data_IF_116988550307
#
_entry.id   IF_116988550307
#
_cell.length_a   1.000
_cell.length_b   1.000
_cell.length_c   1.000
_cell.angle_alpha   90.00
_cell.angle_beta   90.00
_cell.angle_gamma   90.00
#
_symmetry.space_group_name_H-M   'P 1'
#
loop_
_entity.id
_entity.type
_entity.pdbx_description
1 polymer ?
#
# COMPACT_ATOMS: atom_id res chain seq x y z
N UNK A 1 16.86 -2.55 20.29
CA UNK A 1 16.47 -2.26 20.89
C UNK A 1 14.87 -3.30 21.06
N UNK A 2 14.45 -3.99 21.93
CA UNK A 2 13.54 -4.79 21.87
C UNK A 2 12.49 -3.66 22.33
N UNK A 3 11.15 -3.76 20.95
CA UNK A 3 9.98 -2.93 20.66
C UNK A 3 8.90 -4.31 21.83
N UNK A 4 8.00 -3.51 22.80
CA UNK A 4 7.15 -3.96 23.68
C UNK A 4 6.11 -3.59 22.72
N UNK A 5 4.67 -4.97 23.06
CA UNK A 5 3.67 -4.44 21.96
C UNK A 5 3.26 -3.80 23.18
N UNK A 6 3.46 -3.23 23.91
CA UNK A 6 2.71 -2.02 25.33
C UNK A 6 3.18 -0.66 24.17
N UNK A 7 4.21 -0.74 23.52
CA UNK A 7 4.74 0.45 22.83
C UNK A 7 4.13 0.67 21.07
N UNK A 8 2.97 -0.56 20.62
CA UNK A 8 2.62 0.03 19.90
C UNK A 8 0.95 0.04 19.92
N UNK A 9 0.48 1.06 19.25
CA UNK A 9 -0.84 1.28 18.72
C UNK A 9 -1.06 0.66 17.50
N UNK A 10 -2.20 -0.27 17.14
CA UNK A 10 -2.58 -0.59 15.92
C UNK A 10 -4.10 0.05 15.98
N UNK A 11 -3.95 0.79 14.56
CA UNK A 11 -5.06 2.15 13.71
C UNK A 11 -5.57 0.70 12.71
N UNK A 12 -6.71 0.50 13.13
CA UNK A 12 -7.57 -0.79 12.17
C UNK A 12 -8.60 0.60 11.57
N UNK A 13 -8.35 0.59 10.23
CA UNK A 13 -8.54 1.57 9.33
C UNK A 13 -10.31 1.05 8.29
N UNK A 14 -11.15 1.66 7.89
CA UNK A 14 -11.99 1.19 7.19
C UNK A 14 -13.44 0.94 7.66
N UNK A 15 -14.30 0.66 6.68
CA UNK A 15 -15.73 0.14 7.08
C UNK A 15 -15.78 -1.14 7.76
N UNK A 16 -16.52 -1.24 8.97
CA UNK A 16 -16.68 -2.54 9.73
C UNK A 16 -18.19 -3.71 8.87
N UNK A 17 -18.61 -3.36 7.95
CA UNK A 17 -19.29 -3.89 7.57
C UNK A 17 -19.58 -3.11 6.16
N UNK A 18 -20.23 -4.31 5.30
CA UNK A 18 -20.24 -3.62 3.73
C UNK A 18 -20.75 -2.53 3.31
N UNK A 19 -20.50 -1.23 2.66
CA UNK A 19 -20.91 -0.51 1.97
C UNK A 19 -21.10 -0.64 0.67
N UNK A 20 -22.67 0.01 -0.18
CA UNK A 20 -23.17 0.08 -1.49
C UNK A 20 -22.69 -0.40 -2.46
N UNK A 21 -22.87 -1.92 -3.18
CA UNK A 21 -22.17 -2.63 -4.18
C UNK A 21 -21.16 -3.60 -3.80
N UNK A 22 -20.39 -3.29 -2.66
CA UNK A 22 -19.31 -3.83 -1.85
C UNK A 22 -19.70 -5.05 -1.18
N UNK A 23 -19.24 -6.44 -1.39
CA UNK A 23 -19.53 -6.96 -0.25
C UNK A 23 -18.07 -7.37 0.31
N UNK A 24 -18.16 -7.30 2.00
CA UNK A 24 -17.35 -7.36 3.30
C UNK A 24 -17.78 -8.37 3.63
N UNK A 25 -16.87 -9.81 3.99
CA UNK A 25 -17.03 -10.95 4.79
C UNK A 25 -17.56 -10.27 5.99
N UNK A 26 -19.13 -11.07 6.38
CA UNK A 26 -19.47 -11.09 7.42
C UNK A 26 -18.51 -11.52 8.73
N UNK A 27 -18.16 -10.33 9.55
CA UNK A 27 -17.59 -10.05 10.86
C UNK A 27 -16.25 -10.57 10.65
N UNK A 28 -15.57 -9.78 9.55
CA UNK A 28 -14.04 -9.82 9.51
C UNK A 28 -13.68 -8.50 10.27
N UNK A 29 -14.32 -7.70 10.73
CA UNK A 29 -13.62 -6.57 11.48
C UNK A 29 -13.29 -7.15 12.99
N UNK A 30 -14.15 -8.17 13.52
CA UNK A 30 -14.25 -8.78 14.66
C UNK A 30 -13.06 -9.86 14.90
N UNK A 31 -13.13 -10.28 13.20
CA UNK A 31 -12.18 -11.15 13.30
C UNK A 31 -10.44 -10.30 13.21
N UNK A 32 -10.61 -9.16 12.67
CA UNK A 32 -9.54 -8.59 13.08
C UNK A 32 -9.06 -8.01 14.39
N UNK A 33 -9.90 -7.33 14.93
CA UNK A 33 -9.79 -6.75 16.61
C UNK A 33 -9.45 -7.88 17.30
N UNK A 34 -9.96 -9.61 17.34
CA UNK A 34 -9.50 -10.60 17.98
C UNK A 34 -7.84 -11.03 17.81
N UNK A 35 -8.05 -10.78 16.72
CA UNK A 35 -6.71 -11.20 15.80
C UNK A 35 -5.06 -10.28 16.62
N UNK A 36 -5.48 -9.14 16.53
CA UNK A 36 -4.18 -7.83 17.63
C UNK A 36 -4.33 -8.60 18.71
N UNK A 37 -5.05 -8.33 19.43
CA UNK A 37 -5.33 -9.05 20.82
C UNK A 37 -4.19 -10.59 21.28
N UNK A 38 -4.71 -11.01 20.42
CA UNK A 38 -3.91 -12.52 20.04
C UNK A 38 -2.53 -12.35 20.10
N UNK A 39 -2.27 -11.38 18.95
CA UNK A 39 -0.86 -11.90 18.64
C UNK A 39 -0.06 -10.46 18.96
N UNK A 40 -0.69 -9.23 19.19
CA UNK A 40 0.38 -8.39 20.15
C UNK A 40 -0.41 -8.09 21.84
N UNK A 41 -0.09 -8.66 22.68
CA UNK A 41 -0.66 -8.21 23.56
C UNK A 41 -0.58 -7.60 24.39
N UNK A 42 -1.27 -6.43 25.00
CA UNK A 42 -0.72 -5.25 25.45
C UNK A 42 -0.94 -3.76 24.67
N UNK A 43 -0.83 -4.47 22.78
CA UNK A 43 -1.43 -3.22 22.36
C UNK A 43 -2.29 -2.51 22.03
N UNK A 44 -2.62 -1.36 22.29
CA UNK A 44 -3.55 -0.28 22.14
C UNK A 44 -4.24 -0.24 20.57
N UNK A 45 -5.68 -0.73 20.43
CA UNK A 45 -6.27 -0.58 19.42
C UNK A 45 -7.30 0.81 19.50
N UNK A 46 -6.94 1.13 18.43
CA UNK A 46 -7.81 2.61 17.45
C UNK A 46 -8.55 1.80 16.44
N UNK A 47 -9.66 1.87 16.60
CA UNK A 47 -10.87 1.52 15.24
C UNK A 47 -11.15 2.75 14.81
N UNK A 48 -10.84 2.95 13.38
CA UNK A 48 -10.87 4.48 13.17
C UNK A 48 -12.23 3.98 11.33
N UNK A 49 -13.60 4.35 11.75
CA UNK A 49 -14.79 3.96 10.84
C UNK A 49 -15.38 5.24 10.99
N UNK A 50 -16.67 5.24 9.89
CA UNK A 50 -17.65 5.86 9.77
C UNK A 50 -18.44 5.87 10.45
N UNK A 51 -19.67 7.23 11.07
CA UNK A 51 -20.78 7.16 11.70
C UNK A 51 -21.63 6.60 11.09
N UNK A 52 -23.06 6.16 11.62
CA UNK A 52 -23.43 5.60 11.17
C UNK A 52 -23.69 3.86 11.00
N UNK A 53 -22.40 3.37 11.02
CA UNK A 53 -21.89 2.13 10.86
C UNK A 53 -22.13 1.36 12.38
N UNK A 54 -23.02 0.03 12.19
CA UNK A 54 -23.13 -0.50 13.63
C UNK A 54 -21.98 -1.52 14.03
N UNK A 55 -21.21 -0.57 15.43
CA UNK A 55 -20.03 -0.98 15.55
C UNK A 55 -20.51 -2.15 17.21
N UNK A 56 -22.08 -2.50 17.03
CA UNK A 56 -22.19 -3.22 18.56
C UNK A 56 -21.38 -4.65 18.40
N UNK A 57 -20.51 -4.85 19.60
CA UNK A 57 -19.78 -6.22 20.18
C UNK A 57 -18.18 -6.14 19.66
N UNK A 58 -18.15 -5.23 18.83
CA UNK A 58 -16.76 -4.46 18.42
C UNK A 58 -16.23 -4.23 19.65
N UNK A 59 -14.90 -4.35 20.67
CA UNK A 59 -14.51 -3.83 21.40
C UNK A 59 -13.02 -3.26 21.33
N UNK A 60 -12.62 -2.20 20.33
CA UNK A 60 -11.53 -1.49 20.25
C UNK A 60 -11.10 -0.50 21.92
N UNK A 61 -9.97 0.14 21.71
CA UNK A 61 -9.55 0.95 23.00
C UNK A 61 -10.01 2.17 22.70
N UNK A 62 -10.39 2.59 21.76
CA UNK A 62 -10.87 3.69 21.03
C UNK A 62 -11.10 3.66 20.17
N UNK A 63 -12.86 4.08 20.20
CA UNK A 63 -13.47 3.86 18.67
C UNK A 63 -13.89 5.37 18.68
N UNK A 64 -13.31 5.99 16.69
CA UNK A 64 -13.46 6.68 16.18
C UNK A 64 -14.34 6.73 14.93
N UNK A 65 -15.07 7.65 15.20
CA UNK A 65 -16.21 8.03 13.91
C UNK A 65 -16.25 9.27 13.25
N UNK A 66 -16.07 9.13 12.17
CA UNK A 66 -15.60 10.41 11.82
C UNK A 66 -17.56 10.07 10.08
N UNK A 67 -17.94 11.46 9.98
CA UNK A 67 -18.32 11.80 8.36
C UNK A 67 -17.40 11.52 7.70
N UNK A 68 -18.50 10.24 6.44
CA UNK A 68 -18.01 9.76 5.32
C UNK A 68 -17.59 11.07 4.59
N UNK A 69 -16.38 11.11 3.95
CA UNK A 69 -15.68 12.11 2.86
C UNK A 69 -16.25 11.78 1.66
N UNK A 70 -16.92 10.45 1.44
CA UNK A 70 -17.13 10.02 0.15
C UNK A 70 -16.54 9.50 -0.67
N UNK A 71 -16.90 9.02 -1.83
CA UNK A 71 -15.96 8.54 -2.92
C UNK A 71 -15.56 9.58 -3.83
N UNK A 72 -14.19 9.93 -4.41
CA UNK A 72 -14.00 10.72 -5.04
C UNK A 72 -14.19 10.25 -6.20
N UNK A 73 -14.64 11.64 -7.30
CA UNK A 73 -14.57 11.36 -8.67
C UNK A 73 -13.11 11.69 -9.08
N UNK A 74 -12.76 10.46 -9.43
CA UNK A 74 -11.55 10.76 -10.35
C UNK A 74 -11.35 10.55 -11.99
N UNK A 75 -12.33 10.40 -12.32
CA UNK A 75 -12.86 9.93 -13.92
C UNK A 75 -14.10 10.14 -14.18
N UNK A 76 -13.93 10.62 -15.65
CA UNK A 76 -15.41 10.24 -16.42
C UNK A 76 -15.08 9.35 -17.61
N UNK A 77 -16.29 8.44 -18.29
CA UNK A 77 -16.17 7.88 -19.44
C UNK A 77 -16.46 8.70 -20.36
N UNK A 78 -16.23 8.28 -21.77
CA UNK A 78 -17.06 8.98 -22.76
C UNK A 78 -18.23 9.41 -23.14
N UNK A 79 -18.87 8.97 -22.15
CA UNK A 79 -20.57 9.33 -21.96
C UNK A 79 -20.76 10.42 -20.67
N UNK A 80 -19.82 10.76 -19.95
CA UNK A 80 -19.94 11.99 -19.47
C UNK A 80 -20.07 11.18 -17.84
N UNK A 81 -20.23 9.59 -17.95
CA UNK A 81 -20.60 9.54 -16.35
C UNK A 81 -18.96 8.92 -14.91
N UNK A 82 -19.41 9.75 -14.22
CA UNK A 82 -18.71 9.90 -13.42
C UNK A 82 -17.46 8.54 -12.55
N UNK A 83 -16.35 8.21 -12.70
CA UNK A 83 -15.83 6.97 -11.79
C UNK A 83 -15.39 7.16 -11.22
N UNK A 84 -15.53 6.65 -9.55
CA UNK A 84 -15.74 7.22 -8.48
C UNK A 84 -14.27 6.06 -7.36
N UNK A 85 -13.54 6.72 -6.77
CA UNK A 85 -12.66 5.90 -6.15
C UNK A 85 -12.66 6.56 -4.78
N UNK A 86 -12.09 5.81 -3.29
CA UNK A 86 -11.92 5.57 -1.93
C UNK A 86 -10.66 6.43 -1.82
N UNK A 87 -10.52 7.42 -2.32
CA UNK A 87 -8.77 8.07 -1.82
C UNK A 87 -8.79 8.70 -0.93
N UNK A 88 -9.96 9.66 -0.41
CA UNK A 88 -10.03 10.44 0.95
C UNK A 88 -10.69 9.63 2.37
N UNK A 89 -11.66 8.89 1.54
CA UNK A 89 -11.80 7.48 3.16
C UNK A 89 -10.97 6.81 3.19
N UNK A 90 -9.53 6.46 2.78
CA UNK A 90 -8.28 5.69 2.90
C UNK A 90 -7.55 6.79 3.84
N UNK A 91 -7.40 8.14 3.53
CA UNK A 91 -6.35 9.21 4.39
C UNK A 91 -7.20 9.64 5.69
N UNK A 92 -8.54 9.91 5.48
CA UNK A 92 -9.42 10.11 6.61
C UNK A 92 -9.12 8.64 7.69
N UNK A 93 -9.65 8.23 7.47
CA UNK A 93 -9.87 6.90 8.35
C UNK A 93 -8.28 6.79 9.02
N UNK A 94 -6.84 6.80 7.98
CA UNK A 94 -5.62 6.14 8.35
C UNK A 94 -5.59 7.61 9.75
N UNK A 95 -5.05 8.71 9.31
CA UNK A 95 -5.09 9.50 9.75
C UNK A 95 -5.37 9.90 10.94
N UNK A 96 -6.95 10.13 10.83
CA UNK A 96 -7.52 10.54 12.55
C UNK A 96 -7.04 9.47 13.32
N UNK A 97 -7.05 8.20 12.76
CA UNK A 97 -6.52 6.99 13.58
C UNK A 97 -4.72 7.47 14.25
N UNK A 98 -4.52 7.59 13.34
CA UNK A 98 -3.08 7.72 13.34
C UNK A 98 -2.23 9.07 14.70
N UNK A 99 -3.41 10.28 14.36
CA UNK A 99 -2.78 11.52 14.85
C UNK A 99 -3.69 10.98 17.03
N UNK A 100 -4.11 10.15 16.74
CA UNK A 100 -4.97 9.70 18.05
C UNK A 100 -3.95 8.24 18.53
N UNK A 101 -2.38 8.15 18.39
CA UNK A 101 -1.48 7.34 18.62
C UNK A 101 -0.74 7.70 19.88
N UNK A 102 -1.00 7.63 20.87
CA UNK A 102 0.40 7.88 21.85
C UNK A 102 1.48 7.04 22.00
N UNK A 103 1.78 6.25 20.98
CA UNK A 103 3.02 5.01 21.58
C UNK A 103 3.63 5.43 20.52
N UNK A 104 5.26 4.72 20.81
CA UNK A 104 6.47 5.40 19.60
C UNK A 104 6.36 4.48 18.45
N UNK A 105 5.50 3.67 18.65
CA UNK A 105 5.26 2.57 17.26
C UNK A 105 3.83 2.38 16.54
N UNK A 106 3.34 2.52 15.33
CA UNK A 106 1.74 2.32 15.21
C UNK A 106 1.93 1.32 13.92
N UNK A 107 0.41 0.61 13.85
CA UNK A 107 -0.13 -0.57 13.04
C UNK A 107 -0.54 0.20 12.21
N UNK A 108 -0.37 0.42 10.93
CA UNK A 108 -1.62 0.97 9.95
C UNK A 108 -2.55 -0.79 9.29
N UNK A 109 -3.54 -1.48 10.03
CA UNK A 109 -4.33 -2.44 9.28
C UNK A 109 -5.13 -2.12 8.80
N UNK A 110 -5.73 -2.31 7.60
CA UNK A 110 -7.59 -2.26 7.13
C UNK A 110 -8.54 -3.16 8.33
N UNK A 111 -9.38 -2.73 7.76
CA UNK A 111 -10.34 -3.35 8.97
C UNK A 111 -10.85 -4.96 7.98
N UNK A 112 -10.51 -5.17 6.48
CA UNK A 112 -10.46 -6.48 6.19
C UNK A 112 -9.10 -7.27 6.05
N UNK A 113 -8.63 -6.88 7.05
CA UNK A 113 -7.47 -7.66 6.96
C UNK A 113 -6.76 -8.21 8.85
N UNK A 114 -6.11 -8.97 9.04
CA UNK A 114 -6.33 -9.53 10.50
C UNK A 114 -4.47 -10.12 10.54
N UNK A 115 -4.56 -10.42 11.76
CA UNK A 115 -3.22 -10.63 12.29
C UNK A 115 -2.92 -12.43 11.92
N UNK A 116 -1.81 -12.70 12.19
CA UNK A 116 -1.42 -14.29 12.38
C UNK A 116 -0.53 -14.50 13.06
N UNK A 117 0.51 -13.03 13.51
CA UNK A 117 1.46 -13.33 14.24
C UNK A 117 2.09 -11.40 13.91
N UNK A 118 3.30 -11.61 14.22
CA UNK A 118 4.10 -10.28 14.97
C UNK A 118 5.56 -10.35 14.21
N UNK A 119 5.89 -11.31 12.76
CA UNK A 119 7.21 -10.99 12.52
C UNK A 119 7.11 -9.75 12.00
N UNK A 120 6.67 -8.76 11.88
CA UNK A 120 6.82 -7.62 11.10
C UNK A 120 7.53 -6.63 12.59
N UNK A 121 7.54 -6.86 13.91
CA UNK A 121 8.50 -6.21 15.08
C UNK A 121 9.63 -6.81 14.97
N UNK A 122 9.58 -8.06 14.69
CA UNK A 122 11.55 -8.66 14.36
C UNK A 122 12.28 -7.83 13.23
N UNK A 123 11.37 -8.01 12.25
CA UNK A 123 11.96 -7.78 10.67
C UNK A 123 12.32 -6.17 10.49
N UNK A 124 12.20 -5.24 11.65
CA UNK A 124 13.21 -3.77 12.09
C UNK A 124 15.05 -4.80 12.42
N UNK A 125 14.77 -5.20 13.64
CA UNK A 125 16.12 -5.66 14.04
C UNK A 125 17.03 -6.25 12.73
N UNK A 126 16.17 -7.21 12.06
CA UNK A 126 16.56 -8.35 11.30
C UNK A 126 17.56 -7.67 10.17
N UNK A 127 16.99 -6.82 9.97
CA UNK A 127 17.12 -5.72 8.76
C UNK A 127 18.41 -4.03 9.02
N UNK A 128 19.66 -4.83 9.63
CA UNK A 128 19.67 -2.87 10.13
C UNK A 128 20.15 -1.95 9.41
N UNK A 129 20.91 -2.60 8.37
CA UNK A 129 22.20 -1.59 7.05
C UNK A 129 20.60 -0.74 6.51
N UNK A 130 21.05 0.66 6.25
CA UNK A 130 20.88 1.58 5.24
C UNK A 130 22.00 1.88 4.80
N UNK A 131 21.71 2.72 3.19
CA UNK A 131 22.08 3.76 3.40
C UNK A 131 21.74 5.35 3.39
N UNK A 132 22.82 5.77 4.13
CA UNK A 132 22.67 6.83 4.65
C UNK A 132 22.10 8.22 3.99
N UNK A 133 22.74 8.28 2.70
CA UNK A 133 22.23 9.11 1.53
C UNK A 133 21.10 9.00 0.84
N UNK A 134 20.37 7.77 1.34
CA UNK A 134 18.86 7.63 0.83
C UNK A 134 17.75 7.68 2.24
N UNK A 135 18.04 7.87 3.40
CA UNK A 135 17.78 7.73 4.61
C UNK A 135 16.50 9.04 4.49
N UNK A 136 15.08 8.76 5.01
CA UNK A 136 14.25 9.68 5.13
C UNK A 136 12.67 9.45 5.74
N UNK A 137 12.89 8.26 6.37
CA UNK A 137 12.35 7.78 7.70
C UNK A 137 13.38 7.75 8.40
N UNK A 138 12.68 7.91 10.00
CA UNK A 138 13.39 8.10 11.79
C UNK A 138 13.99 6.03 11.21
N UNK A 139 12.88 5.70 11.27
CA UNK A 139 12.96 4.19 11.05
C UNK A 139 12.50 3.43 9.94
N UNK A 140 13.01 2.24 9.27
CA UNK A 140 12.35 2.04 8.34
C UNK A 140 10.46 1.52 8.61
N UNK A 141 9.97 1.21 7.37
CA UNK A 141 8.67 1.13 7.60
C UNK A 141 8.49 -0.02 7.12
N UNK A 142 7.62 -1.07 7.65
CA UNK A 142 7.57 -2.48 6.87
C UNK A 142 6.63 -2.58 6.89
N UNK A 143 5.81 -3.01 5.68
CA UNK A 143 5.26 -3.48 4.41
C UNK A 143 4.95 -4.46 3.90
N UNK A 144 4.07 -4.69 3.18
CA UNK A 144 3.60 -6.31 3.12
C UNK A 144 3.75 -6.43 1.28
N UNK A 145 4.32 -7.69 0.80
CA UNK A 145 4.38 -7.77 -0.42
C UNK A 145 2.85 -8.24 -1.45
N UNK A 146 1.54 -8.18 -1.20
CA UNK A 146 0.77 -8.27 -1.57
C UNK A 146 0.06 -6.98 -2.29
N UNK A 147 -0.30 -7.19 -3.73
CA UNK A 147 -0.69 -5.83 -4.14
C UNK A 147 0.37 -4.78 -4.05
N UNK A 148 1.70 -4.89 -3.17
CA UNK A 148 2.61 -4.35 -4.17
C UNK A 148 3.24 -4.92 -5.60
N UNK A 149 3.27 -3.54 -6.37
CA UNK A 149 3.39 -3.92 -7.70
C UNK A 149 4.65 -3.79 -8.33
N UNK A 150 5.31 -4.97 -9.10
CA UNK A 150 6.39 -4.28 -9.70
C UNK A 150 6.46 -3.78 -11.37
N UNK A 151 5.33 -4.46 -11.47
CA UNK A 151 4.52 -4.91 -13.06
C UNK A 151 3.16 -4.20 -13.04
N UNK A 152 2.97 -3.97 -14.34
CA UNK A 152 1.43 -3.40 -14.75
C UNK A 152 1.32 -3.62 -15.91
N UNK A 153 0.13 -4.01 -16.79
CA UNK A 153 0.50 -4.56 -17.93
C UNK A 153 1.28 -4.99 -18.67
N UNK A 154 2.39 -5.58 -17.97
CA UNK A 154 3.52 -6.12 -19.05
C UNK A 154 4.82 -5.45 -18.69
N UNK A 155 4.18 -3.97 -18.08
CA UNK A 155 5.61 -2.70 -18.18
C UNK A 155 6.02 -2.72 -16.75
N UNK A 156 6.65 -2.18 -16.41
CA UNK A 156 7.76 -1.89 -15.47
C UNK A 156 6.34 -0.72 -14.69
N UNK A 157 6.24 -0.64 -13.13
CA UNK A 157 5.84 0.23 -12.64
C UNK A 157 6.69 0.55 -11.47
N UNK A 158 6.65 1.78 -11.07
CA UNK A 158 7.51 2.44 -9.40
C UNK A 158 6.49 3.09 -8.92
N UNK A 159 6.84 3.28 -7.66
CA UNK A 159 6.45 3.94 -6.39
C UNK A 159 4.62 2.88 -6.06
N UNK A 160 4.56 1.88 -6.32
CA UNK A 160 3.57 1.29 -5.94
C UNK A 160 3.55 0.11 -4.34
N UNK A 161 4.08 0.55 -3.43
CA UNK A 161 3.90 0.08 -2.72
C UNK A 161 2.14 -0.18 -1.91
N UNK A 162 1.86 -1.27 -1.16
CA UNK A 162 0.70 -1.77 -0.84
C UNK A 162 0.71 -0.60 0.64
N UNK A 163 -1.16 -0.58 0.23
CA UNK A 163 -2.00 0.10 1.54
C UNK A 163 -1.99 -0.87 2.59
N UNK A 164 -2.02 -2.19 2.52
CA UNK A 164 -2.85 -3.04 3.11
C UNK A 164 -2.67 -2.93 4.54
N UNK A 165 -1.03 -3.13 5.12
CA UNK A 165 -0.49 -3.11 6.25
C UNK A 165 0.79 -2.04 6.11
N UNK A 166 0.67 -1.26 7.07
CA UNK A 166 2.00 -0.41 7.55
C UNK A 166 2.44 -0.24 9.14
N UNK A 167 3.65 -0.72 9.11
CA UNK A 167 4.14 -0.85 10.49
C UNK A 167 5.35 -0.26 10.36
N UNK A 168 5.76 0.55 11.50
CA UNK A 168 7.31 1.75 12.14
C UNK A 168 7.08 2.44 12.72
N UNK A 169 7.43 3.34 13.13
CA UNK A 169 7.33 4.81 14.03
C UNK A 169 6.51 5.85 13.84
N UNK A 170 5.44 5.82 14.94
CA UNK A 170 4.45 6.75 14.68
C UNK A 170 4.35 8.09 13.94
N UNK A 171 5.30 8.28 13.99
CA UNK A 171 5.81 9.95 12.84
C UNK A 171 6.13 9.70 11.68
N UNK A 172 6.70 8.11 11.63
CA UNK A 172 7.05 7.88 10.45
C UNK A 172 5.94 7.42 9.29
N UNK A 173 4.97 7.07 9.66
CA UNK A 173 3.70 6.37 9.53
C UNK A 173 2.70 7.93 9.01
N UNK A 174 2.77 9.12 10.29
CA UNK A 174 2.12 9.94 9.66
C UNK A 174 3.06 10.88 8.37
N UNK A 175 4.33 10.93 8.08
CA UNK A 175 4.78 11.58 7.08
C UNK A 175 3.57 10.52 5.83
N UNK A 176 3.39 9.21 5.51
CA UNK A 176 3.30 8.62 4.57
C UNK A 176 1.80 9.19 4.64
N UNK A 177 0.86 9.11 5.25
CA UNK A 177 -0.71 9.36 5.55
C UNK A 177 -1.19 10.76 6.14
N UNK A 178 -0.76 11.50 6.89
CA UNK A 178 -0.79 12.70 6.72
C UNK A 178 -1.29 13.73 5.46
N UNK A 179 -1.84 13.53 4.58
CA UNK A 179 -2.02 13.68 3.49
C UNK A 179 -3.01 14.14 3.33
N UNK A 180 -3.16 15.15 2.15
CA UNK A 180 -4.37 16.66 2.11
C UNK A 180 -5.31 15.57 1.06
N UNK A 181 -6.48 15.98 1.11
CA UNK A 181 -7.44 15.31 0.59
C UNK A 181 -7.49 15.73 -0.40
N UNK A 182 -8.21 14.46 -1.78
CA UNK A 182 -7.82 14.68 -2.56
C UNK A 182 -9.33 15.92 -3.27
N UNK A 183 -9.55 16.47 -4.42
CA UNK A 183 -10.59 17.09 -4.96
C UNK A 183 -11.34 16.05 -5.93
N UNK A 184 -12.41 16.35 -6.06
CA UNK A 184 -12.85 15.86 -6.84
C UNK A 184 -12.48 16.18 -8.47
N UNK A 185 -12.77 16.03 -9.59
CA UNK A 185 -12.11 16.07 -11.15
C UNK A 185 -13.10 17.20 -11.63
N UNK A 186 -13.44 18.04 -11.72
CA UNK A 186 -14.50 18.27 -12.45
C UNK A 186 -14.66 18.13 -13.99
N UNK A 187 -15.42 17.81 -14.60
CA UNK A 187 -15.89 17.33 -16.08
C UNK A 187 -15.39 19.17 -17.16
N UNK A 188 -15.23 18.42 -17.74
CA UNK A 188 -14.80 19.21 -19.09
C UNK A 188 -15.57 19.34 -19.62
N UNK A 189 -16.60 19.92 -20.29
CA UNK A 189 -17.13 19.98 -21.24
C UNK A 189 -16.44 20.30 -22.76
N UNK A 190 -15.36 20.65 -23.06
CA UNK A 190 -14.71 20.93 -23.84
C UNK A 190 -14.08 19.67 -24.09
N UNK A 191 -13.80 18.70 -23.68
CA UNK A 191 -13.48 16.73 -23.79
C UNK A 191 -15.58 16.05 -23.63
N UNK A 192 -16.41 16.66 -24.01
CA UNK A 192 -17.48 15.64 -23.78
C UNK A 192 -17.24 14.59 -25.52
N UNK A 193 -17.88 13.65 -24.80
CA UNK A 193 -17.58 12.11 -25.59
C UNK A 193 -16.10 11.91 -25.57
N UNK A 194 -15.21 11.92 -25.06
CA UNK A 194 -13.60 11.45 -24.27
C UNK A 194 -13.78 11.22 -23.10
N UNK A 195 -13.00 10.05 -22.67
CA UNK A 195 -12.90 9.57 -21.53
C UNK A 195 -12.09 10.79 -20.88
N UNK A 196 -12.29 11.29 -19.68
CA UNK A 196 -11.19 12.19 -18.80
C UNK A 196 -10.77 11.71 -17.88
N UNK A 197 -9.60 11.70 -17.68
CA UNK A 197 -8.90 11.17 -16.23
C UNK A 197 -7.20 11.21 -16.53
N UNK A 198 -6.61 10.87 -14.95
CA UNK A 198 -5.57 11.64 -15.07
C UNK A 198 -4.10 10.95 -15.83
N UNK A 199 -3.47 11.66 -16.61
CA UNK A 199 -2.76 10.86 -17.54
C UNK A 199 -3.30 10.93 -18.95
N UNK A 200 -4.36 11.14 -19.38
CA UNK A 200 -5.05 10.67 -20.55
C UNK A 200 -4.12 11.74 -21.79
N UNK A 201 -4.02 11.03 -22.25
CA UNK A 201 -4.66 9.77 -22.84
C UNK A 201 -4.12 8.83 -23.01
N UNK A 202 -2.98 8.70 -22.00
CA UNK A 202 -2.19 7.31 -21.49
C UNK A 202 -2.94 6.41 -20.27
N UNK A 203 -2.50 5.59 -19.56
CA UNK A 203 -3.17 4.71 -19.02
C UNK A 203 -3.05 5.44 -17.19
N UNK A 204 -4.09 6.27 -16.59
CA UNK A 204 -4.02 6.53 -15.31
C UNK A 204 -3.33 5.61 -14.38
N UNK A 205 -2.62 6.40 -13.35
CA UNK A 205 -1.71 5.52 -12.37
C UNK A 205 -2.57 5.13 -11.61
N UNK A 206 -2.40 3.76 -10.62
CA UNK A 206 -3.04 3.45 -9.82
C UNK A 206 -3.29 4.37 -8.36
N UNK A 207 -4.14 3.83 -7.77
CA UNK A 207 -4.15 4.83 -6.72
C UNK A 207 -3.79 4.65 -5.79
N UNK A 208 -2.34 3.59 -5.09
CA UNK A 208 -1.01 3.32 -4.73
C UNK A 208 0.12 4.05 -5.18
N UNK A 209 -0.04 4.13 -6.63
CA UNK A 209 0.72 5.34 -7.27
C UNK A 209 0.75 7.09 -7.12
N UNK A 210 -0.69 7.31 -6.44
CA UNK A 210 -0.60 8.28 -5.87
C UNK A 210 -0.76 8.73 -5.31
N UNK A 211 -1.04 7.85 -3.78
CA UNK A 211 -0.82 8.78 -2.85
C UNK A 211 0.73 8.00 -2.66
N UNK A 212 1.55 7.38 -3.28
CA UNK A 212 3.47 7.08 -3.13
C UNK A 212 4.06 8.59 -3.27
N UNK A 213 3.50 9.06 -5.19
CA UNK A 213 3.80 10.10 -5.17
C UNK A 213 3.93 10.97 -4.38
N UNK A 214 2.43 11.28 -3.63
CA UNK A 214 2.17 11.99 -3.27
C UNK A 214 3.05 12.65 -1.67
N UNK A 215 3.79 11.48 -0.92
CA UNK A 215 4.27 11.10 0.31
C UNK A 215 5.68 11.52 -0.13
N UNK A 216 6.21 10.66 -1.52
CA UNK A 216 7.46 10.68 -1.83
C UNK A 216 7.69 12.00 -1.76
N UNK A 217 7.07 12.96 -2.61
CA UNK A 217 7.74 14.65 -3.38
C UNK A 217 7.18 15.40 -1.72
N UNK A 218 6.78 15.09 -0.22
CA UNK A 218 7.20 15.67 0.40
C UNK A 218 8.26 15.43 1.60
N UNK A 219 8.63 14.06 0.88
CA UNK A 219 9.96 14.04 2.20
C UNK A 219 11.01 14.00 1.32
N UNK A 220 11.13 14.53 -0.35
CA UNK A 220 12.29 14.12 -0.70
C UNK A 220 11.60 15.26 -2.69
N UNK A 221 12.48 16.36 -2.71
CA UNK A 221 11.93 16.93 -3.56
C UNK A 221 12.33 16.18 -5.21
N UNK A 222 13.56 15.45 -4.86
CA UNK A 222 14.30 15.04 -6.43
C UNK A 222 12.95 13.97 -7.22
N UNK A 223 12.31 13.67 -6.21
CA UNK A 223 11.08 12.70 -6.80
C UNK A 223 10.02 13.40 -7.29
N UNK A 224 10.18 13.33 -9.13
CA UNK A 224 9.11 14.03 -9.78
C UNK A 224 7.58 13.16 -10.09
N UNK A 225 6.46 14.19 -10.13
CA UNK A 225 5.73 13.64 -10.75
C UNK A 225 5.02 12.35 -11.39
N UNK A 226 4.48 11.63 -11.28
CA UNK A 226 4.03 10.55 -12.08
C UNK A 226 2.37 11.06 -12.94
N UNK A 227 3.32 11.30 -14.35
CA UNK A 227 2.05 11.73 -15.22
C UNK A 227 1.16 10.54 -16.02
N UNK A 228 1.56 9.22 -15.91
CA UNK A 228 0.73 8.03 -15.74
C UNK A 228 1.39 6.78 -15.65
N UNK A 229 0.50 5.50 -15.42
CA UNK A 229 0.89 4.14 -14.80
C UNK A 229 2.19 3.87 -14.87
N UNK A 230 2.61 4.03 -16.23
CA UNK A 230 4.25 3.64 -16.47
C UNK A 230 5.00 4.70 -17.13
N UNK A 231 4.88 5.30 -16.64
CA UNK A 231 5.93 6.46 -16.70
C UNK A 231 7.94 6.23 -16.01
N UNK A 232 8.10 5.70 -16.77
CA UNK A 232 9.41 5.06 -15.38
C UNK A 232 10.92 5.65 -16.52
N UNK A 233 11.89 5.92 -16.14
CA UNK A 233 13.26 5.91 -16.67
C UNK A 233 14.31 4.93 -15.65
N UNK A 234 15.54 4.94 -16.20
CA UNK A 234 16.01 4.47 -15.02
C UNK A 234 16.74 4.96 -14.06
N UNK A 235 16.81 6.01 -14.43
CA UNK A 235 16.97 7.51 -12.90
C UNK A 235 16.07 7.06 -12.16
N UNK A 236 14.69 7.74 -12.00
CA UNK A 236 13.59 7.38 -11.45
C UNK A 236 13.32 5.79 -10.88
N UNK A 237 13.58 4.60 -11.41
CA UNK A 237 13.49 3.50 -11.38
C UNK A 237 14.71 2.92 -10.01
N UNK A 238 15.78 3.75 -10.21
CA UNK A 238 17.77 3.61 -9.32
C UNK A 238 16.58 4.36 -8.12
N UNK A 239 16.36 5.45 -8.17
CA UNK A 239 15.67 6.15 -6.85
C UNK A 239 14.97 5.67 -6.57
N UNK A 240 13.94 4.85 -6.94
CA UNK A 240 12.70 4.22 -6.29
C UNK A 240 13.82 3.25 -5.26
N UNK A 241 14.42 2.19 -6.30
CA UNK A 241 14.88 1.06 -5.64
C UNK A 241 15.54 1.06 -4.32
N UNK A 242 16.90 2.33 -4.61
CA UNK A 242 17.35 2.93 -3.39
C UNK A 242 16.78 3.59 -2.30
N UNK A 243 15.01 3.91 -2.67
CA UNK A 243 14.46 4.52 -1.24
C UNK A 243 13.72 3.17 -0.50
N UNK A 244 13.47 2.33 -1.34
CA UNK A 244 12.71 1.19 -0.66
C UNK A 244 14.07 0.38 -0.35
N UNK A 245 15.19 -0.38 -0.67
CA UNK A 245 16.11 -0.71 0.11
C UNK A 245 16.07 0.02 1.60
N UNK A 246 16.47 1.58 1.78
CA UNK A 246 17.08 1.91 2.68
C UNK A 246 15.94 2.69 3.95
N UNK A 247 14.67 2.32 3.24
CA UNK A 247 13.06 3.18 4.20
C UNK A 247 12.19 1.83 3.79
N UNK A 248 12.24 0.82 3.51
CA UNK A 248 11.14 -0.02 3.72
C UNK A 248 11.97 -1.57 3.69
N UNK A 249 11.31 -2.27 4.78
CA UNK A 249 10.58 -3.69 5.20
C UNK A 249 9.83 -4.28 4.66
N UNK A 250 10.38 -5.00 3.41
CA UNK A 250 9.22 -5.47 2.60
C UNK A 250 9.26 -6.84 2.54
N UNK A 251 8.24 -7.57 3.31
CA UNK A 251 8.21 -8.78 3.61
C UNK A 251 6.50 -9.97 2.67
N UNK A 252 7.00 -10.73 2.40
CA UNK A 252 5.89 -11.75 2.59
C UNK A 252 4.41 -11.65 3.15
N UNK A 253 2.86 -11.39 3.36
CA UNK A 253 2.44 -11.66 3.86
C UNK A 253 3.06 -12.59 5.33
N UNK A 254 2.83 -13.64 4.78
CA UNK A 254 3.23 -15.07 5.81
C UNK A 254 4.54 -14.68 6.78
N UNK A 255 5.41 -14.18 6.09
CA UNK A 255 6.80 -13.54 7.19
C UNK A 255 6.28 -12.73 8.07
N UNK A 256 5.46 -11.86 7.40
CA UNK A 256 4.96 -10.18 8.31
C UNK A 256 4.02 -11.01 9.41
N UNK A 257 3.45 -12.27 9.15
CA UNK A 257 2.02 -12.32 9.90
C UNK A 257 1.03 -11.89 9.97
N UNK A 258 0.45 -10.90 8.20
CA UNK A 258 -0.77 -10.75 7.97
C UNK A 258 -1.41 -11.97 7.03
N UNK A 259 -2.94 -11.98 7.92
CA UNK A 259 -4.40 -12.55 7.50
C UNK A 259 -4.91 -11.88 6.08
N UNK A 260 -5.09 -11.82 4.87
CA UNK A 260 -5.81 -11.54 4.16
C UNK A 260 -7.20 -12.25 3.98
N UNK A 261 -8.06 -11.59 3.33
CA UNK A 261 -9.45 -12.07 3.49
C UNK A 261 -9.30 -13.09 1.76
N UNK A 262 -10.32 -14.09 1.23
CA UNK A 262 -10.12 -14.80 0.18
C UNK A 262 -9.90 -13.88 -0.96
N UNK A 263 -10.81 -12.96 -1.51
CA UNK A 263 -10.54 -12.13 -2.90
C UNK A 263 -9.44 -11.79 -2.96
N UNK A 264 -8.05 -11.66 -1.87
CA UNK A 264 -6.81 -11.48 -1.96
C UNK A 264 -5.54 -12.23 -1.61
N UNK A 265 -6.40 -13.86 -1.61
CA UNK A 265 -5.28 -14.78 -1.23
C UNK A 265 -4.88 -14.79 -3.01
N UNK A 266 -3.99 -14.95 -3.25
CA UNK A 266 -3.96 -15.61 -4.35
C UNK A 266 -3.34 -17.34 -4.26
N UNK A 267 -3.67 -18.03 -5.43
CA UNK A 267 -3.57 -19.18 -5.53
C UNK A 267 -1.83 -19.39 -5.43
N UNK A 268 -0.70 -18.56 -6.23
CA UNK A 268 0.25 -18.85 -6.05
C UNK A 268 0.80 -16.81 -5.85
N UNK A 269 1.99 -16.96 -5.60
CA UNK A 269 2.52 -15.61 -5.61
C UNK A 269 2.75 -15.59 -7.06
N UNK A 270 2.02 -13.81 -7.39
CA UNK A 270 1.26 -12.81 -8.75
C UNK A 270 3.07 -12.21 -8.90
N UNK A 271 3.69 -13.10 -10.78
CA UNK A 271 4.56 -12.38 -11.21
C UNK A 271 5.01 -11.06 -11.22
N UNK A 272 3.85 -9.89 -11.28
CA UNK A 272 3.85 -8.58 -11.25
C UNK A 272 4.09 -8.13 -10.21
N UNK A 273 4.26 -8.91 -9.00
CA UNK A 273 3.94 -8.46 -7.39
C UNK A 273 5.59 -8.23 -7.00
N UNK A 274 5.60 -6.94 -6.16
CA UNK A 274 7.24 -7.10 -5.66
C UNK A 274 7.35 -9.13 -4.52
N UNK A 275 8.17 -9.41 -4.61
CA UNK A 275 8.66 -10.58 -3.76
C UNK A 275 9.89 -10.19 -2.40
N UNK A 276 9.56 -10.57 -1.44
CA UNK A 276 10.22 -10.23 -0.13
C UNK A 276 11.71 -10.77 -1.03
N UNK A 277 12.10 -11.80 -1.84
CA UNK A 277 13.13 -11.93 -2.56
C UNK A 277 13.90 -10.84 -3.29
N UNK A 278 13.10 -10.54 -4.07
CA UNK A 278 13.43 -9.07 -4.96
C UNK A 278 13.62 -8.19 -3.90
N UNK A 279 13.47 -7.75 -2.88
CA UNK A 279 13.99 -6.57 -1.83
C UNK A 279 14.89 -6.92 -1.41
N UNK A 280 15.27 -8.77 -1.34
CA UNK A 280 16.26 -8.86 -0.45
C UNK A 280 17.80 -8.44 -1.61
N UNK A 281 17.43 -8.66 -2.75
CA UNK A 281 18.40 -8.36 -3.90
C UNK A 281 18.77 -6.75 -3.54
N UNK A 282 17.53 -6.14 -3.62
CA UNK A 282 17.72 -4.49 -3.56
C UNK A 282 18.87 -3.97 -1.88
N UNK A 283 18.27 -4.36 -0.89
CA UNK A 283 19.20 -4.09 0.62
C UNK A 283 20.15 -4.74 0.18
N UNK A 284 20.88 -6.19 -0.40
CA UNK A 284 21.72 -6.47 -0.87
C UNK A 284 23.01 -5.51 -1.55
N UNK A 285 22.26 -5.29 -2.41
CA UNK A 285 22.64 -4.01 -3.65
C UNK A 285 23.19 -2.70 -2.69
N UNK A 286 22.23 -2.18 -1.99
CA UNK A 286 22.76 -1.06 -1.98
C UNK A 286 22.37 -0.46 -0.01
N UNK A 287 22.27 -1.26 0.42
CA UNK A 287 22.62 -1.34 2.00
C UNK A 287 23.79 -2.41 2.79
N UNK A 288 23.26 -3.59 2.41
CA UNK A 288 24.90 -4.14 2.82
C UNK A 288 24.92 -5.35 1.52
N UNK A 289 26.26 -5.57 1.31
CA UNK A 289 26.69 -6.27 0.41
C UNK A 289 27.05 -7.87 0.58
N UNK A 290 27.08 -7.51 2.00
CA UNK A 290 27.22 -9.14 2.32
C UNK A 290 26.43 -9.75 2.42
N UNK A 291 25.23 -9.48 2.32
CA UNK A 291 23.88 -10.08 2.91
C UNK A 291 23.57 -11.25 1.82
N UNK A 292 23.41 -12.77 2.32
CA UNK A 292 23.04 -13.58 1.70
C UNK A 292 21.87 -13.47 0.86
N UNK A 293 21.28 -12.37 -0.13
CA UNK A 293 20.36 -13.20 -1.60
C UNK A 293 21.01 -13.72 -2.63
N UNK A 294 20.01 -14.38 -3.32
CA UNK A 294 20.56 -15.39 -4.56
C UNK A 294 19.12 -14.63 -5.48
N UNK A 295 20.15 -14.13 -6.87
CA UNK A 295 19.32 -13.69 -7.88
C UNK A 295 19.06 -15.24 -8.53
N UNK A 296 19.29 -16.18 -8.66
CA UNK A 296 19.56 -17.82 -8.91
C UNK A 296 17.80 -18.33 -8.28
N UNK A 297 18.03 -17.96 -7.11
CA UNK A 297 16.52 -18.08 -6.16
C UNK A 297 15.36 -17.70 -6.60
N UNK A 298 15.73 -16.08 -6.97
CA UNK A 298 14.41 -15.24 -7.43
C UNK A 298 14.13 -15.42 -8.46
N UNK A 299 15.07 -16.04 -9.70
CA UNK A 299 14.63 -16.44 -11.19
C UNK A 299 13.76 -17.86 -11.24
N UNK A 300 14.15 -18.69 -10.37
CA UNK A 300 13.92 -19.91 -10.17
C UNK A 300 12.43 -20.09 -9.47
N UNK A 301 11.99 -19.20 -8.13
CA UNK A 301 10.97 -19.56 -7.88
C UNK A 301 10.00 -18.52 -8.90
N UNK A 302 10.31 -16.75 -9.30
CA UNK A 302 9.32 -16.01 -10.03
C UNK A 302 9.88 -15.59 -11.36
N UNK A 303 11.01 -15.37 -11.34
CA UNK A 303 12.03 -15.02 -12.45
C UNK A 303 11.61 -15.52 -14.00
N UNK A 304 10.97 -16.39 -13.96
CA UNK A 304 10.89 -17.13 -15.34
C UNK A 304 9.77 -17.09 -15.90
N UNK A 305 8.84 -17.16 -14.37
CA UNK A 305 7.21 -16.67 -14.90
C UNK A 305 7.23 -15.09 -15.34
N UNK A 306 7.74 -14.36 -15.14
CA UNK A 306 7.86 -12.90 -15.18
C UNK A 306 8.47 -12.75 -16.81
N UNK A 307 9.74 -13.61 -17.14
CA UNK A 307 9.85 -13.73 -18.59
C UNK A 307 8.65 -14.16 -19.42
N UNK A 308 8.00 -15.25 -19.06
CA UNK A 308 7.04 -15.65 -19.65
C UNK A 308 5.80 -14.91 -19.78
N UNK A 309 5.64 -14.64 -18.46
CA UNK A 309 4.26 -13.53 -18.71
C UNK A 309 4.28 -12.17 -18.72
N UNK A 310 5.04 -11.36 -19.03
CA UNK A 310 5.13 -9.64 -18.84
C UNK A 310 5.35 -9.54 -20.42
N UNK A 311 6.15 -10.35 -21.10
CA UNK A 311 5.79 -9.85 -22.89
C UNK A 311 4.26 -10.23 -23.07
N UNK A 312 3.68 -11.36 -22.95
CA UNK A 312 2.33 -11.84 -23.25
C UNK A 312 1.20 -10.74 -21.96
N UNK A 313 1.69 -10.02 -21.34
CA UNK A 313 0.60 -9.28 -21.05
C UNK A 313 1.05 -7.48 -21.73
N UNK A 314 1.87 -7.88 -21.66
CA UNK A 314 2.34 -5.86 -22.95
C UNK A 314 1.85 -6.63 -24.35
N UNK A 315 1.81 -7.68 -25.18
CA UNK A 315 1.47 -7.91 -26.07
C UNK A 315 -0.47 -7.63 -26.03
N UNK A 316 -0.64 -8.74 -24.81
CA UNK A 316 -2.65 -8.37 -24.80
C UNK A 316 -2.57 -6.83 -24.39
N UNK A 317 -1.99 -5.71 -23.70
CA UNK A 317 -2.50 -4.45 -23.29
C UNK A 317 -2.17 -3.95 -24.75
N UNK A 318 -1.17 -3.64 -25.80
CA UNK A 318 -1.41 -3.22 -27.09
C UNK A 318 -2.58 -3.57 -28.19
N UNK A 319 -2.84 -4.96 -28.11
CA UNK A 319 -4.23 -5.15 -28.97
C UNK A 319 -5.31 -4.88 -28.06
N UNK A 320 -5.23 -4.34 -26.99
CA UNK A 320 -6.44 -3.93 -26.20
C UNK A 320 -6.47 -2.24 -26.81
N UNK A 321 -5.65 -1.59 -26.81
CA UNK A 321 -5.49 0.07 -26.61
C UNK A 321 -5.11 0.47 -28.34
N UNK A 322 -5.07 -0.72 -29.44
CA UNK A 322 -5.15 -0.57 -30.95
C UNK A 322 -6.65 -0.58 -31.15
N UNK A 323 -7.64 -1.46 -30.39
CA UNK A 323 -8.67 -1.30 -30.47
C UNK A 323 -9.98 -0.21 -30.23
N UNK A 324 -9.50 0.55 -29.32
CA UNK A 324 -9.99 1.73 -28.41
C UNK A 324 -9.36 3.39 -29.32
N UNK A 325 -8.44 3.09 -30.30
CA UNK A 325 -7.69 4.54 -30.96
C UNK A 325 -8.62 4.56 -32.04
#
# INVERSE_FOLDING_TARGET
MTIKFSDITVVVQGPVQAYQGRDQQAGITQVCLDSIRTHLPGARIILSTWEGQNCTGLAPDLLLQHPDPGANVVAYNAQGEAQKLNFNRQIVSTCEGLKRVETPYAVKLRSDNYLTGHGFVTALEQFPARCDQDIRFTEPVVVNTSYFRRYAEGQRVIMHPSDFFHFGRTEDLLKIWDLPLFEDRPFDPAQAGKAQYHGAPLTCPHAEQIYCDLWLRRLDDGFLPLAHRHQFSANQGERWDRFMASNLRVLEPEQLGLGLIARFIPKAKRPNEMSHLDWLLLYRRYCDPTYPASAVKLFTSLGWRRLLKMPLSYLKFRLTQGKKA
#
